data_IF_561323891495
#
_entry.id   IF_561323891495
#
_cell.length_a   1.000
_cell.length_b   1.000
_cell.length_c   1.000
_cell.angle_alpha   90.00
_cell.angle_beta   90.00
_cell.angle_gamma   90.00
#
_symmetry.space_group_name_H-M   'P 1'
#
loop_
_entity.id
_entity.type
_entity.pdbx_description
1 polymer ?
#
# COMPACT_ATOMS: atom_id res chain seq x y z
N UNK A 1 -5.14 -11.50 4.34
CA UNK A 1 -4.51 -12.57 3.03
C UNK A 1 -3.70 -11.09 2.40
N UNK A 2 -2.70 -11.50 1.70
CA UNK A 2 -2.37 -10.70 0.61
C UNK A 2 -1.74 -11.52 -0.47
N UNK A 3 -1.94 -11.06 -1.63
CA UNK A 3 -0.70 -11.23 -2.76
C UNK A 3 0.47 -10.41 -2.81
N UNK A 4 0.78 -10.67 -3.46
CA UNK A 4 2.49 -9.50 -3.96
C UNK A 4 2.70 -9.84 -5.44
N UNK A 5 2.77 -8.79 -6.15
CA UNK A 5 3.64 -8.84 -7.39
C UNK A 5 4.69 -7.93 -7.52
N UNK A 6 5.91 -8.28 -8.18
CA UNK A 6 6.66 -6.69 -8.03
C UNK A 6 7.06 -6.72 -9.78
N UNK A 7 7.04 -5.57 -10.04
CA UNK A 7 7.01 -5.26 -11.64
C UNK A 7 8.33 -4.26 -11.84
N UNK A 8 9.73 -4.10 -11.96
CA UNK A 8 10.02 -3.26 -12.13
C UNK A 8 9.94 -2.32 -10.88
N UNK A 9 9.41 -0.95 -10.49
CA UNK A 9 9.44 -0.03 -9.72
C UNK A 9 7.73 -0.32 -9.01
N UNK A 10 7.41 -1.17 -9.38
CA UNK A 10 6.08 -1.42 -9.32
C UNK A 10 5.62 -2.36 -7.93
N UNK A 11 5.13 -2.24 -6.89
CA UNK A 11 4.66 -3.45 -6.38
C UNK A 11 3.10 -3.67 -5.79
N UNK A 12 2.34 -4.43 -6.48
CA UNK A 12 1.39 -4.67 -6.48
C UNK A 12 0.77 -5.64 -5.47
N UNK A 13 -0.38 -4.95 -4.79
CA UNK A 13 -0.56 -5.39 -3.31
C UNK A 13 -2.41 -5.92 -3.54
N UNK A 14 -2.34 -7.33 -3.23
CA UNK A 14 -4.14 -7.57 -3.81
C UNK A 14 -4.75 -7.96 -1.96
N UNK A 15 -5.27 -7.49 -1.40
CA UNK A 15 -5.81 -7.68 -0.29
C UNK A 15 -7.05 -8.73 -0.13
N UNK A 16 -7.17 -9.74 0.06
CA UNK A 16 -7.88 -11.04 -0.12
C UNK A 16 -8.65 -10.96 1.53
N UNK A 17 -9.76 -10.54 1.79
CA UNK A 17 -10.64 -11.08 2.99
C UNK A 17 -10.16 -10.03 4.34
N UNK A 18 -9.38 -10.89 5.18
CA UNK A 18 -8.64 -9.59 5.93
C UNK A 18 -7.43 -8.85 5.78
N UNK A 19 -6.95 -7.58 6.22
CA UNK A 19 -5.64 -7.32 6.35
C UNK A 19 -5.69 -7.11 7.67
N UNK A 20 -4.40 -8.08 8.07
CA UNK A 20 -4.22 -7.57 10.03
C UNK A 20 -2.12 -7.49 9.67
N UNK A 21 -2.10 -7.93 10.97
CA UNK A 21 -0.10 -7.49 11.14
C UNK A 21 0.47 -8.58 10.56
N UNK A 22 0.03 -9.70 10.70
CA UNK A 22 1.12 -10.50 9.76
C UNK A 22 0.74 -9.97 8.07
N UNK A 23 -0.37 -9.91 7.68
CA UNK A 23 -0.23 -9.15 6.27
C UNK A 23 0.90 -8.16 6.29
N UNK A 24 0.67 -7.12 7.21
CA UNK A 24 1.49 -5.81 6.82
C UNK A 24 2.84 -6.24 7.12
N UNK A 25 3.20 -7.26 8.11
CA UNK A 25 4.69 -8.07 7.77
C UNK A 25 5.07 -8.49 6.71
N UNK A 26 4.46 -8.83 6.08
CA UNK A 26 4.51 -9.58 4.86
C UNK A 26 5.19 -8.75 4.11
N UNK A 27 3.95 -7.33 3.80
CA UNK A 27 4.35 -6.50 2.62
C UNK A 27 5.35 -5.42 3.00
N UNK A 28 5.43 -5.74 4.41
CA UNK A 28 6.83 -4.99 4.69
C UNK A 28 8.25 -5.64 4.13
N UNK A 29 8.31 -6.42 4.48
CA UNK A 29 9.72 -7.62 4.27
C UNK A 29 9.32 -7.75 2.19
N UNK A 30 8.51 -7.51 1.80
CA UNK A 30 8.39 -7.97 0.33
C UNK A 30 9.15 -6.49 -0.31
N UNK A 31 8.59 -5.87 0.08
CA UNK A 31 8.76 -4.18 -0.04
C UNK A 31 10.07 -3.54 0.24
N UNK A 32 10.52 -3.91 1.11
CA UNK A 32 12.21 -3.37 1.86
C UNK A 32 13.63 -4.30 0.66
N UNK A 33 12.67 -5.49 0.93
CA UNK A 33 13.37 -6.17 -0.01
C UNK A 33 13.82 -5.36 -1.62
N UNK A 34 12.68 -4.95 -2.15
CA UNK A 34 12.57 -4.55 -3.38
C UNK A 34 13.28 -2.90 -3.78
N UNK A 35 13.28 -2.19 -2.22
CA UNK A 35 13.77 -0.88 -2.04
C UNK A 35 14.99 -0.93 -2.43
N UNK A 36 15.36 -0.75 -3.52
CA UNK A 36 17.69 -0.11 -3.39
C UNK A 36 17.65 1.14 -3.92
N UNK A 37 16.34 1.50 -4.26
CA UNK A 37 16.47 3.14 -4.86
C UNK A 37 15.64 4.18 -4.16
N UNK A 38 15.69 4.85 -2.67
CA UNK A 38 14.61 5.60 -2.35
C UNK A 38 14.12 6.76 -3.38
N UNK A 39 12.78 6.75 -2.87
CA UNK A 39 11.86 7.66 -4.12
C UNK A 39 11.46 7.08 -5.35
N UNK A 40 12.12 6.10 -5.49
CA UNK A 40 11.52 5.50 -7.02
C UNK A 40 10.37 4.33 -6.92
N UNK A 41 9.87 3.46 -5.59
CA UNK A 41 9.09 2.85 -5.87
C UNK A 41 7.63 3.28 -5.86
N UNK A 42 6.47 2.56 -6.50
CA UNK A 42 5.24 2.95 -6.46
C UNK A 42 4.74 1.79 -5.97
N UNK A 43 3.32 1.88 -5.15
CA UNK A 43 2.56 0.99 -4.61
C UNK A 43 1.21 1.11 -4.98
N UNK A 44 0.47 -0.30 -5.86
CA UNK A 44 -0.85 -0.04 -5.59
C UNK A 44 -2.01 -1.37 -4.74
N UNK A 45 -2.39 -0.65 -4.22
CA UNK A 45 -3.21 -1.31 -2.84
C UNK A 45 -4.74 -1.89 -3.92
N UNK A 46 -5.06 -2.80 -3.84
CA UNK A 46 -6.06 -3.49 -4.71
C UNK A 46 -6.83 -4.35 -3.40
N UNK A 47 -8.09 -3.45 -2.99
CA UNK A 47 -8.78 -3.32 -1.55
C UNK A 47 -10.21 -3.88 -2.04
N UNK A 48 -10.46 -4.36 -3.47
CA UNK A 48 -11.80 -5.00 -3.74
C UNK A 48 -12.19 -6.34 -3.50
N UNK A 49 -11.16 -7.01 -2.90
CA UNK A 49 -11.64 -8.72 -2.31
C UNK A 49 -11.35 -8.41 -0.86
N UNK A 50 -10.58 -6.83 -0.24
CA UNK A 50 -10.69 -6.95 0.78
C UNK A 50 -12.52 -6.91 1.85
N UNK A 51 -12.66 -7.28 3.11
CA UNK A 51 -13.32 -7.81 4.46
C UNK A 51 -13.50 -6.82 5.15
N UNK A 52 -12.17 -6.54 5.87
CA UNK A 52 -11.75 -5.62 7.15
C UNK A 52 -10.19 -5.45 6.84
N UNK A 53 -10.25 -5.16 7.85
CA UNK A 53 -8.48 -5.08 8.56
C UNK A 53 -8.86 -4.50 9.64
N UNK A 54 -7.39 -4.87 10.60
CA UNK A 54 -7.39 -5.09 12.23
C UNK A 54 -5.76 -4.62 12.63
N UNK A 55 -5.66 -3.76 10.97
CA UNK A 55 -4.35 -2.66 11.74
C UNK A 55 -3.81 -1.70 13.36
N UNK A 56 -5.45 -1.28 13.46
CA UNK A 56 -5.45 -0.68 15.26
C UNK A 56 -4.42 -1.07 16.29
N UNK A 57 -4.40 -2.13 16.32
CA UNK A 57 -3.34 -3.36 17.33
C UNK A 57 -2.18 -3.17 16.82
N UNK A 58 -1.85 -3.02 16.04
CA UNK A 58 -0.48 -3.25 15.45
C UNK A 58 -0.03 -1.21 14.65
N UNK A 59 -0.12 -0.58 15.57
CA UNK A 59 -0.15 1.12 15.33
C UNK A 59 1.24 1.34 15.55
N UNK A 60 1.97 0.86 17.05
CA UNK A 60 3.78 0.65 16.95
C UNK A 60 4.42 0.12 15.85
N UNK A 61 4.20 -1.08 15.50
CA UNK A 61 4.74 -1.74 14.05
C UNK A 61 4.66 -0.48 12.91
N UNK A 62 3.60 -0.24 12.31
CA UNK A 62 3.10 0.93 11.79
C UNK A 62 3.79 2.31 11.69
N UNK A 63 3.88 2.80 12.80
CA UNK A 63 5.08 3.87 13.45
C UNK A 63 6.14 3.77 12.94
N UNK A 64 6.61 2.66 13.29
CA UNK A 64 8.24 2.36 13.34
C UNK A 64 8.48 2.66 11.64
N UNK A 65 7.69 1.60 10.70
CA UNK A 65 8.03 1.49 9.58
C UNK A 65 7.75 2.94 8.87
N UNK A 66 6.91 4.09 9.06
CA UNK A 66 6.76 4.73 9.03
C UNK A 66 7.80 6.45 9.01
N UNK A 67 8.44 5.76 10.19
CA UNK A 67 9.54 6.61 10.60
C UNK A 67 10.90 6.55 9.75
N UNK A 68 11.35 5.41 9.48
CA UNK A 68 12.24 4.80 8.51
C UNK A 68 11.82 4.88 7.03
N UNK A 69 10.79 4.83 6.48
CA UNK A 69 10.56 4.81 5.41
C UNK A 69 9.50 5.54 4.33
N UNK A 70 9.44 6.95 5.24
CA UNK A 70 7.92 7.88 4.65
C UNK A 70 8.65 8.50 3.69
N UNK A 71 9.84 8.68 3.13
CA UNK A 71 10.39 9.53 1.83
C UNK A 71 10.74 8.22 0.69
N UNK A 72 10.61 7.11 1.19
CA UNK A 72 11.18 5.88 -0.03
C UNK A 72 9.73 5.56 -1.15
N UNK A 73 8.81 6.44 -0.92
CA UNK A 73 7.72 5.73 -2.09
C UNK A 73 7.00 7.02 -2.42
N UNK A 74 7.03 7.00 -3.77
CA UNK A 74 6.05 7.97 -5.10
C UNK A 74 5.21 7.93 -5.04
N UNK A 75 4.32 7.12 -5.82
CA UNK A 75 2.34 6.93 -5.80
C UNK A 75 2.32 5.93 -5.33
N UNK A 76 1.21 6.18 -4.63
CA UNK A 76 0.64 5.00 -4.46
C UNK A 76 -0.70 5.33 -4.76
N UNK A 77 -1.07 3.89 -5.52
CA UNK A 77 -2.96 3.88 -6.02
C UNK A 77 -3.22 2.92 -4.83
N UNK A 78 -4.72 3.60 -4.79
CA UNK A 78 -5.55 2.38 -3.93
C UNK A 78 -6.88 1.82 -5.23
N UNK A 79 -7.25 0.45 -5.10
CA UNK A 79 -8.33 0.57 -5.67
C UNK A 79 -9.69 -0.01 -5.10
N UNK A 80 -10.96 0.70 -4.91
CA UNK A 80 -11.44 0.62 -3.83
C UNK A 80 -12.93 0.99 -5.04
N UNK A 81 -13.97 0.20 -4.08
CA UNK A 81 -15.32 0.50 -4.60
C UNK A 81 -16.18 1.80 -3.43
N UNK A 82 -15.60 2.26 -2.46
CA UNK A 82 -15.66 3.18 -1.80
C UNK A 82 -15.95 3.00 -0.31
N UNK A 83 -16.05 1.51 -0.11
CA UNK A 83 -15.94 0.87 1.40
C UNK A 83 -14.93 1.54 1.77
N UNK A 84 -13.65 1.38 1.39
CA UNK A 84 -12.42 1.47 2.44
C UNK A 84 -12.00 2.53 1.20
N UNK A 85 -12.49 3.94 1.23
CA UNK A 85 -12.30 4.86 0.69
C UNK A 85 -10.59 5.63 1.88
N UNK A 86 -11.35 5.50 3.30
CA UNK A 86 -11.00 5.93 4.28
C UNK A 86 -9.55 5.38 4.67
N UNK A 87 -8.51 4.66 3.55
CA UNK A 87 -7.96 4.13 3.55
C UNK A 87 -6.81 5.05 3.03
N UNK A 88 -6.66 6.18 2.17
CA UNK A 88 -6.46 7.10 1.53
C UNK A 88 -5.82 8.18 2.91
N UNK A 89 -6.61 8.10 4.14
CA UNK A 89 -6.46 9.27 4.89
C UNK A 89 -5.59 8.49 6.18
N UNK A 90 -5.57 6.97 5.86
CA UNK A 90 -4.79 6.25 6.89
C UNK A 90 -3.57 5.74 5.93
N UNK A 91 -3.23 5.77 5.49
CA UNK A 91 -1.94 5.70 4.28
C UNK A 91 -1.33 7.06 3.90
N UNK A 92 -1.60 8.14 3.76
CA UNK A 92 -1.54 9.49 4.26
C UNK A 92 -0.50 9.67 5.22
N UNK A 93 -1.13 8.74 6.30
CA UNK A 93 -0.63 9.09 7.82
C UNK A 93 1.26 8.04 7.67
N UNK A 94 0.83 7.07 6.71
CA UNK A 94 1.99 6.36 6.92
C UNK A 94 2.59 6.87 5.81
N UNK A 95 2.82 7.01 4.71
CA UNK A 95 3.43 7.71 3.41
C UNK A 95 3.34 9.02 3.43
N UNK A 96 4.08 10.07 3.55
CA UNK A 96 3.70 11.45 4.36
C UNK A 96 4.01 11.75 3.00
N UNK A 97 5.02 11.50 1.74
CA UNK A 97 5.88 12.54 0.79
C UNK A 97 5.45 11.59 -0.39
N UNK A 98 4.35 10.47 -0.41
CA UNK A 98 3.72 10.26 -1.75
C UNK A 98 2.79 10.52 -1.79
N UNK A 99 2.50 10.81 -3.61
CA UNK A 99 1.08 11.28 -4.05
C UNK A 99 0.25 9.75 -3.74
N UNK A 100 -0.76 9.85 -2.66
CA UNK A 100 -2.05 9.17 -3.12
C UNK A 100 -3.32 9.28 -3.76
N UNK A 101 -3.59 8.46 -4.28
CA UNK A 101 -4.51 8.65 -5.42
C UNK A 101 -6.19 7.23 -5.15
N UNK A 102 -6.88 7.79 -5.38
CA UNK A 102 -8.01 6.27 -5.39
C UNK A 102 -8.82 5.95 -6.06
N UNK A 103 -8.79 5.26 -6.87
CA UNK A 103 -9.76 4.94 -8.29
C UNK A 103 -10.91 3.46 -7.52
N UNK A 104 -11.95 3.91 -8.79
CA UNK A 104 -12.91 2.93 -8.71
C UNK A 104 -12.24 1.52 -9.53
N UNK A 105 -11.37 1.91 -10.75
CA UNK A 105 -10.82 0.59 -11.88
C UNK A 105 -9.44 1.09 -11.76
N UNK A 106 -9.52 -0.75 -11.45
CA UNK A 106 -8.27 -1.34 -11.30
C UNK A 106 -7.05 -0.52 -12.77
N UNK A 107 -7.71 -0.71 -13.60
CA UNK A 107 -6.79 0.12 -14.64
C UNK A 107 -6.46 0.83 -14.91
N UNK A 108 -7.09 2.28 -14.58
CA UNK A 108 -7.01 3.50 -14.06
C UNK A 108 -6.09 3.54 -13.15
N UNK A 109 -6.36 2.98 -12.10
CA UNK A 109 -5.09 3.06 -11.11
C UNK A 109 -3.53 2.20 -11.55
N UNK A 110 -4.03 1.33 -12.34
CA UNK A 110 -2.21 1.14 -12.28
C UNK A 110 -1.86 1.87 -13.65
N UNK A 111 -2.60 2.59 -14.90
CA UNK A 111 -1.77 3.32 -15.77
C UNK A 111 -1.72 4.61 -15.07
N UNK A 112 -1.93 5.21 -13.78
CA UNK A 112 -1.97 5.94 -12.86
C UNK A 112 -0.12 5.93 -12.84
N UNK A 113 -0.22 4.64 -11.98
CA UNK A 113 1.22 4.65 -10.89
C UNK A 113 2.37 4.22 -11.65
N UNK A 114 1.84 3.76 -12.92
CA UNK A 114 2.92 3.33 -13.85
C UNK A 114 3.87 4.48 -14.49
N UNK A 115 2.61 5.81 -14.51
CA UNK A 115 2.76 6.67 -15.78
C UNK A 115 3.70 7.84 -14.90
#
# INVERSE_FOLDING_TARGET
>A
MITIEQSKNLVNIAVLGEFNIADFKTFEEQTLYKLKSPGELNLLFDLRAMVRYTLDVAWEEVKFFRREHNHDFSKIAVVTDNQWITWQAWLSRIFVDADICVFRDYEEARDWVQG
#
